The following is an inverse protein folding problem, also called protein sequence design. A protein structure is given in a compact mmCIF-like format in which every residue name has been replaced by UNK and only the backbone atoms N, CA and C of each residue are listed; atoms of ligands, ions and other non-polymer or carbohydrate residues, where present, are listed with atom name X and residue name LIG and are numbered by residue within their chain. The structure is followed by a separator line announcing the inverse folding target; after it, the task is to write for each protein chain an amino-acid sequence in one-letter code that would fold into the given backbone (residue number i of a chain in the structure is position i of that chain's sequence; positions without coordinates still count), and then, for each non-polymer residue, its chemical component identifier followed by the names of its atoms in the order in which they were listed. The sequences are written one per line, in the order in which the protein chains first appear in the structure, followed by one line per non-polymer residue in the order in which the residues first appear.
data_IF_486395552341
#
_entry.id   IF_486395552341
#
_cell.length_a   1.000
_cell.length_b   1.000
_cell.length_c   1.000
_cell.angle_alpha   90.00
_cell.angle_beta   90.00
_cell.angle_gamma   90.00
#
_symmetry.space_group_name_H-M   'P 1'
#
loop_
_entity.id
_entity.type
_entity.pdbx_description
1 polymer ?
#
# COMPACT_ATOMS: atom_id res chain seq x y z
N UNK A 1 -7.80 -8.40 26.89
CA UNK A 1 -8.87 -7.20 27.41
C UNK A 1 -8.72 -5.76 26.77
N UNK A 2 -8.87 -5.95 24.89
CA UNK A 2 -8.34 -4.59 24.54
C UNK A 2 -8.81 -5.75 22.91
N UNK A 3 -10.30 -5.98 23.16
CA UNK A 3 -11.34 -6.83 21.56
C UNK A 3 -12.35 -6.14 21.93
N UNK A 4 -12.66 -5.31 22.71
CA UNK A 4 -14.16 -5.11 22.67
C UNK A 4 -14.55 -3.29 22.77
N UNK A 5 -14.41 -2.28 22.12
CA UNK A 5 -14.11 -1.08 21.54
C UNK A 5 -14.25 -0.53 20.33
N UNK A 6 -14.76 -1.81 19.16
CA UNK A 6 -15.19 -1.16 18.32
C UNK A 6 -16.94 -1.84 17.75
N UNK A 7 -17.66 -1.79 18.39
CA UNK A 7 -19.01 -1.76 18.58
C UNK A 7 -19.40 -1.08 19.39
N UNK A 8 -20.50 -0.21 18.80
CA UNK A 8 -21.28 1.16 19.26
C UNK A 8 -20.15 2.53 20.30
N UNK A 9 -20.04 3.12 18.81
CA UNK A 9 -20.05 4.34 19.15
C UNK A 9 -21.05 5.13 17.38
N UNK A 10 -22.33 4.88 18.14
CA UNK A 10 -23.36 5.00 17.29
C UNK A 10 -24.22 6.46 17.54
N UNK A 11 -23.34 7.75 18.08
CA UNK A 11 -23.32 8.96 18.50
C UNK A 11 -22.81 9.85 17.30
N UNK A 12 -23.82 10.78 16.59
CA UNK A 12 -23.70 11.51 15.49
C UNK A 12 -22.07 11.17 14.73
N UNK A 13 -23.06 11.26 13.56
CA UNK A 13 -22.17 11.18 12.66
C UNK A 13 -20.64 12.25 12.21
N UNK A 14 -19.91 12.01 12.99
CA UNK A 14 -18.79 13.00 13.25
C UNK A 14 -18.01 13.43 11.40
N UNK A 15 -18.86 14.44 11.22
CA UNK A 15 -18.07 15.26 9.54
C UNK A 15 -17.30 15.00 9.27
N UNK A 16 -16.18 14.93 10.29
CA UNK A 16 -14.84 14.35 9.72
C UNK A 16 -15.03 12.87 8.64
N UNK A 17 -15.60 12.14 9.30
CA UNK A 17 -15.88 10.70 9.27
C UNK A 17 -16.37 10.75 7.66
N UNK A 18 -17.58 11.58 7.42
CA UNK A 18 -18.19 11.83 6.48
C UNK A 18 -17.27 12.26 5.18
N UNK A 19 -16.68 13.30 5.10
CA UNK A 19 -15.61 13.93 4.33
C UNK A 19 -14.46 13.11 4.06
N UNK A 20 -14.05 12.21 5.15
CA UNK A 20 -13.06 11.05 4.72
C UNK A 20 -13.16 9.88 4.40
N UNK A 21 -14.88 9.40 4.16
CA UNK A 21 -15.81 8.66 3.23
C UNK A 21 -15.87 8.74 1.79
N UNK A 22 -16.25 10.02 1.93
CA UNK A 22 -16.37 10.71 0.57
C UNK A 22 -14.92 11.12 -0.69
N UNK A 23 -14.16 11.52 0.25
CA UNK A 23 -12.89 11.64 -0.48
C UNK A 23 -12.26 10.61 -0.44
N UNK A 24 -12.41 8.93 0.33
CA UNK A 24 -11.88 7.87 -0.32
C UNK A 24 -12.70 7.27 -1.55
N UNK A 25 -13.57 7.50 -1.73
CA UNK A 25 -14.74 7.41 -2.83
C UNK A 25 -14.02 7.92 -3.98
N UNK A 26 -13.71 9.25 -3.87
CA UNK A 26 -13.39 9.96 -4.53
C UNK A 26 -11.83 9.74 -4.89
N UNK A 27 -10.68 9.17 -4.69
CA UNK A 27 -9.62 8.87 -5.14
C UNK A 27 -9.52 7.45 -5.49
N UNK A 28 -10.85 6.58 -5.24
CA UNK A 28 -10.77 5.47 -5.97
C UNK A 28 -11.03 5.62 -7.65
N UNK A 29 -12.21 6.31 -7.47
CA UNK A 29 -13.48 6.53 -8.64
C UNK A 29 -12.33 7.14 -9.69
N UNK A 30 -11.59 8.85 -9.43
CA UNK A 30 -10.70 9.37 -9.62
C UNK A 30 -9.17 8.37 -10.41
N UNK A 31 -8.91 7.63 -9.52
CA UNK A 31 -7.28 7.19 -10.18
C UNK A 31 -8.24 5.75 -11.08
N UNK A 32 -9.22 5.22 -11.25
CA UNK A 32 -9.82 4.23 -12.19
C UNK A 32 -10.06 4.59 -13.30
N UNK A 33 -10.44 6.53 -13.44
CA UNK A 33 -11.30 6.97 -14.35
C UNK A 33 -9.52 7.81 -15.36
N UNK A 34 -8.87 8.06 -14.71
CA UNK A 34 -7.28 8.60 -14.98
C UNK A 34 -6.87 7.78 -15.53
N UNK A 35 -6.57 6.83 -14.83
CA UNK A 35 -5.77 5.48 -15.37
C UNK A 35 -6.35 4.67 -16.90
N UNK A 36 -7.26 4.63 -16.85
CA UNK A 36 -8.16 4.39 -18.20
C UNK A 36 -8.15 5.31 -19.18
N UNK A 37 -8.78 6.49 -19.06
CA UNK A 37 -8.81 7.60 -19.66
C UNK A 37 -8.31 9.13 -19.31
N UNK A 38 -6.56 9.05 -19.57
CA UNK A 38 -6.08 9.96 -19.14
C UNK A 38 -6.70 10.93 -19.44
N UNK A 39 -7.32 12.55 -18.44
CA UNK A 39 -7.19 13.69 -18.92
C UNK A 39 -6.37 14.73 -18.79
N UNK A 40 -5.79 14.90 -17.28
CA UNK A 40 -4.86 15.79 -16.94
C UNK A 40 -3.92 14.98 -17.35
N UNK A 41 -2.54 16.00 -17.03
CA UNK A 41 -1.22 16.31 -17.42
C UNK A 41 -0.72 15.43 -16.28
N UNK A 42 0.86 14.23 -17.09
CA UNK A 42 0.70 13.15 -16.21
C UNK A 42 1.78 14.31 -14.61
N UNK A 43 1.82 15.72 -14.38
CA UNK A 43 2.16 15.98 -13.14
C UNK A 43 0.43 16.48 -12.74
N UNK A 44 -0.12 16.63 -12.97
CA UNK A 44 -1.20 17.17 -12.29
C UNK A 44 -2.23 16.18 -11.32
N UNK A 45 -1.99 14.85 -12.69
CA UNK A 45 -2.99 13.41 -12.06
C UNK A 45 -2.28 13.31 -10.98
N UNK A 46 -1.10 13.38 -10.70
CA UNK A 46 -0.06 12.90 -9.74
C UNK A 46 0.06 13.77 -8.67
N UNK A 47 -0.30 15.38 -8.35
CA UNK A 47 -0.58 16.11 -7.19
C UNK A 47 -2.00 15.15 -7.07
N UNK A 48 -3.26 15.19 -7.78
CA UNK A 48 -4.84 15.26 -7.28
C UNK A 48 -4.36 13.56 -6.46
N UNK A 49 -3.84 13.12 -7.04
CA UNK A 49 -3.81 12.09 -6.24
C UNK A 49 -2.52 11.55 -4.93
N UNK A 50 -1.73 12.26 -4.72
CA UNK A 50 -0.94 12.61 -3.50
C UNK A 50 -1.58 13.30 -2.55
N UNK A 51 -2.77 14.71 -3.16
CA UNK A 51 -2.95 15.39 -2.30
C UNK A 51 -4.29 14.75 -1.36
N UNK A 52 -5.02 14.00 -2.08
CA UNK A 52 -6.38 13.50 -2.20
C UNK A 52 -5.97 11.79 -0.69
N UNK A 53 -5.14 11.47 -1.02
CA UNK A 53 -4.56 10.78 -0.26
C UNK A 53 -3.31 11.35 1.16
N UNK A 54 -2.85 12.31 0.77
CA UNK A 54 -2.24 13.03 2.04
C UNK A 54 -3.82 13.56 3.17
N UNK A 55 -4.38 14.27 2.16
CA UNK A 55 -5.62 14.49 3.11
C UNK A 55 -6.41 13.48 4.25
N UNK A 56 -6.62 12.54 3.31
CA UNK A 56 -6.75 10.78 4.17
C UNK A 56 -6.00 10.85 5.18
N UNK A 57 -4.61 10.63 4.75
CA UNK A 57 -3.19 10.58 5.75
C UNK A 57 -3.72 11.22 7.16
N UNK A 58 -3.49 12.62 6.71
CA UNK A 58 -4.16 13.31 7.87
C UNK A 58 -5.29 13.32 8.59
N UNK A 59 -6.17 12.65 8.02
CA UNK A 59 -8.07 12.92 8.43
C UNK A 59 -8.01 11.01 9.22
N UNK A 60 -7.38 10.31 8.91
CA UNK A 60 -7.48 8.80 9.48
C UNK A 60 -6.41 8.22 10.59
N UNK A 61 -5.25 9.11 10.27
CA UNK A 61 -3.90 9.05 10.96
C UNK A 61 -3.24 9.85 12.35
N UNK A 62 -3.95 10.17 13.64
CA UNK A 62 -3.55 10.98 14.14
C UNK A 62 -2.09 11.01 14.63
N UNK A 63 -1.91 12.55 15.23
CA UNK A 63 -0.44 13.16 15.68
C UNK A 63 0.47 11.69 16.59
N UNK A 64 -0.20 11.39 17.22
CA UNK A 64 0.05 10.35 18.41
C UNK A 64 -1.01 9.72 18.80
N UNK A 65 -0.87 7.88 19.29
CA UNK A 65 -1.99 7.23 19.66
C UNK A 65 -2.47 7.47 20.82
N UNK A 66 -1.71 7.95 21.77
CA UNK A 66 -2.56 8.44 22.79
C UNK A 66 -3.46 9.90 23.34
N UNK A 67 -3.36 10.29 21.98
CA UNK A 67 -3.97 11.76 21.95
C UNK A 67 -5.09 11.93 21.18
N UNK A 68 -5.98 10.50 21.05
CA UNK A 68 -7.75 10.32 19.93
C UNK A 68 -8.53 11.34 20.37
N UNK A 69 -8.53 11.32 21.40
CA UNK A 69 -9.62 12.19 22.27
C UNK A 69 -9.37 13.63 22.18
N UNK A 70 -8.40 14.03 22.36
CA UNK A 70 -8.48 15.50 22.22
C UNK A 70 -8.97 16.61 21.06
N UNK A 71 -10.03 17.31 21.04
CA UNK A 71 -10.27 18.03 20.25
C UNK A 71 -9.02 19.28 19.43
N UNK A 72 -8.15 19.56 19.85
CA UNK A 72 -7.38 20.40 19.66
C UNK A 72 -6.48 19.28 18.26
N UNK A 73 -6.37 18.22 19.10
CA UNK A 73 -5.16 17.74 17.94
C UNK A 73 -6.28 16.94 17.26
N UNK A 74 -7.56 16.76 17.06
CA UNK A 74 -8.37 16.52 15.42
C UNK A 74 -8.74 18.21 15.17
N UNK A 75 -8.70 19.25 15.84
CA UNK A 75 -8.30 20.39 14.72
C UNK A 75 -7.53 20.50 14.09
N UNK A 76 -6.23 20.58 14.41
CA UNK A 76 -4.92 20.37 13.96
C UNK A 76 -4.59 19.76 12.75
N UNK A 77 -5.14 18.43 12.77
CA UNK A 77 -5.31 17.75 11.79
C UNK A 77 -5.89 17.75 10.57
N UNK A 78 -7.14 18.36 10.85
CA UNK A 78 -8.09 18.91 9.70
C UNK A 78 -7.45 19.98 9.32
N UNK A 79 -6.95 21.17 10.01
CA UNK A 79 -6.02 21.82 9.18
C UNK A 79 -4.80 21.54 8.51
N UNK A 80 -4.01 20.57 8.78
CA UNK A 80 -2.98 20.18 7.83
C UNK A 80 -3.55 19.34 6.53
N UNK A 81 -4.55 18.74 7.02
CA UNK A 81 -5.31 18.39 5.56
C UNK A 81 -5.62 19.41 4.84
N UNK A 82 -6.08 20.57 4.92
CA UNK A 82 -6.76 21.57 4.21
C UNK A 82 -5.09 22.26 3.50
N UNK A 83 -4.14 22.15 4.56
CA UNK A 83 -2.99 22.96 3.73
C UNK A 83 -2.66 21.78 2.61
N UNK A 84 -2.33 20.39 2.90
CA UNK A 84 -2.48 19.06 1.88
C UNK A 84 -3.14 19.27 0.68
N UNK A 85 -3.76 19.69 0.53
CA UNK A 85 -5.35 20.15 -0.05
C UNK A 85 -5.03 21.14 -0.96
N UNK A 86 -4.48 22.70 -0.55
CA UNK A 86 -3.93 23.14 -0.73
C UNK A 86 -2.64 23.76 -1.71
N UNK A 87 -1.76 22.79 -1.06
CA UNK A 87 -0.36 22.77 -1.97
C UNK A 87 -0.30 21.79 -2.87
N UNK A 88 -1.29 20.60 -2.67
CA UNK A 88 -1.04 20.06 -4.04
C UNK A 88 -2.41 20.76 -4.85
N UNK A 89 -3.25 21.41 -4.73
CA UNK A 89 -3.98 22.01 -5.49
C UNK A 89 -3.54 23.06 -6.48
N UNK A 90 -2.63 23.90 -5.73
CA UNK A 90 -2.12 24.87 -6.66
C UNK A 90 -1.11 24.06 -7.44
N UNK A 91 -0.42 23.33 -7.69
CA UNK A 91 0.34 22.47 -8.15
C UNK A 91 -0.74 22.27 -9.44
N UNK A 92 -1.91 21.82 -9.27
CA UNK A 92 -2.85 21.11 -10.21
C UNK A 92 -3.39 22.58 -10.91
N UNK A 93 -3.69 23.44 -10.51
CA UNK A 93 -3.89 24.90 -10.60
C UNK A 93 -2.56 25.47 -11.69
N UNK A 94 -1.68 24.96 -11.33
CA UNK A 94 -0.30 25.82 -12.16
C UNK A 94 0.46 25.22 -12.91
N UNK A 95 -0.19 23.99 -13.16
CA UNK A 95 0.21 23.06 -14.21
C UNK A 95 -0.08 22.42 -15.16
N UNK A 96 -1.92 22.69 -14.68
CA UNK A 96 -2.88 21.65 -15.82
C UNK A 96 -3.39 23.14 -16.74
N UNK A 97 -3.60 22.73 -18.36
CA UNK A 97 -4.16 23.46 -19.12
C UNK A 97 -5.40 23.85 -19.43
N UNK A 98 -6.79 23.39 -18.38
CA UNK A 98 -7.82 23.59 -17.98
C UNK A 98 -7.86 25.18 -17.09
N UNK A 99 -6.69 25.37 -16.30
CA UNK A 99 -6.37 26.34 -15.83
C UNK A 99 -5.52 27.25 -15.72
N UNK A 100 -5.41 27.83 -17.17
CA UNK A 100 -4.84 28.58 -18.08
C UNK A 100 -4.68 29.70 -17.13
N UNK A 101 -6.65 30.40 -17.63
CA UNK A 101 -6.50 31.65 -16.66
C UNK A 101 -6.11 32.13 -15.68
N UNK A 102 -5.84 30.93 -14.58
CA UNK A 102 -5.32 31.35 -13.46
C UNK A 102 -3.91 31.30 -13.07
N UNK A 103 -2.91 31.14 -14.05
CA UNK A 103 -1.75 30.93 -14.12
C UNK A 103 -0.82 32.29 -13.67
N UNK A 104 -0.03 32.62 -12.74
CA UNK A 104 0.82 33.74 -12.80
C UNK A 104 1.64 33.39 -13.54
N UNK A 105 1.61 34.95 -14.25
CA UNK A 105 2.22 35.32 -15.11
C UNK A 105 1.98 34.99 -16.56
N UNK A 106 0.91 34.28 -16.60
CA UNK A 106 0.54 33.48 -17.76
C UNK A 106 1.18 32.31 -18.42
N UNK A 107 2.09 31.54 -17.49
CA UNK A 107 2.97 30.63 -17.90
C UNK A 107 3.05 29.64 -16.97
N UNK A 108 2.63 28.39 -17.55
CA UNK A 108 2.66 27.61 -16.38
C UNK A 108 3.64 26.96 -15.84
N UNK A 109 3.71 26.05 -14.65
CA UNK A 109 5.00 26.31 -13.32
C UNK A 109 5.60 25.07 -14.36
N UNK A 110 5.52 24.52 -15.36
CA UNK A 110 6.77 23.41 -16.55
C UNK A 110 7.61 24.97 -17.01
N UNK A 111 7.32 25.83 -17.52
CA UNK A 111 7.58 26.70 -18.25
C UNK A 111 8.46 27.87 -17.84
N UNK A 112 8.36 28.06 -16.01
CA UNK A 112 8.43 28.76 -15.56
C UNK A 112 10.11 28.47 -14.48
N UNK A 113 10.21 27.23 -14.80
CA UNK A 113 11.14 26.24 -14.32
C UNK A 113 12.82 27.10 -14.37
N UNK A 114 12.98 27.35 -12.83
CA UNK A 114 14.23 28.67 -12.81
C UNK A 114 13.97 29.58 -12.62
N UNK A 115 12.86 30.45 -12.97
CA UNK A 115 12.06 31.37 -12.40
C UNK A 115 11.13 31.27 -11.39
N UNK A 116 11.25 30.96 -10.94
CA UNK A 116 9.79 30.03 -9.69
C UNK A 116 9.43 31.32 -8.55
N UNK A 117 8.63 31.60 -8.66
CA UNK A 117 8.45 33.59 -7.42
C UNK A 117 8.39 32.43 -6.21
N UNK A 118 8.30 33.68 -5.42
CA UNK A 118 8.35 33.49 -3.77
C UNK A 118 7.13 32.97 -3.50
N UNK A 119 5.73 32.83 -3.80
CA UNK A 119 4.79 31.75 -3.70
C UNK A 119 4.88 30.47 -3.46
N UNK A 120 5.41 30.16 -5.21
CA UNK A 120 5.73 28.92 -5.65
C UNK A 120 6.86 28.20 -4.39
N UNK A 121 7.95 29.05 -4.02
CA UNK A 121 9.17 28.61 -3.04
C UNK A 121 7.76 28.29 -1.45
N UNK A 122 7.21 28.95 -1.38
CA UNK A 122 6.51 29.03 0.32
C UNK A 122 5.84 27.76 0.42
N UNK A 123 4.50 27.42 -1.00
CA UNK A 123 3.52 26.41 -1.49
C UNK A 123 4.60 25.23 -1.31
N UNK A 124 5.87 24.76 -1.79
CA UNK A 124 6.48 24.02 -2.10
C UNK A 124 7.33 23.60 -1.04
N UNK A 125 7.70 24.40 -0.07
CA UNK A 125 8.39 24.26 1.48
C UNK A 125 7.18 23.62 2.11
N UNK A 126 5.99 24.11 2.13
CA UNK A 126 4.82 23.97 3.13
C UNK A 126 4.43 22.44 2.92
N UNK A 127 4.28 22.24 1.50
CA UNK A 127 4.48 21.01 0.79
C UNK A 127 5.26 19.50 0.92
N UNK A 128 6.31 20.05 1.14
CA UNK A 128 7.81 19.82 1.12
C UNK A 128 7.30 18.86 2.90
N UNK A 129 7.50 19.63 3.94
CA UNK A 129 7.05 19.34 5.41
C UNK A 129 5.71 18.58 5.32
N UNK A 130 4.71 18.76 4.78
CA UNK A 130 3.77 17.87 4.95
C UNK A 130 3.71 16.29 4.51
N UNK A 131 4.47 16.49 3.58
CA UNK A 131 4.92 14.67 3.15
C UNK A 131 5.82 14.23 3.95
N UNK A 132 6.81 14.96 4.79
CA UNK A 132 7.89 14.19 5.72
C UNK A 132 6.88 14.09 6.98
N UNK A 133 6.00 14.93 6.82
CA UNK A 133 4.88 14.48 8.34
C UNK A 133 4.03 13.51 7.94
N UNK A 134 3.83 13.17 6.82
CA UNK A 134 2.70 12.63 6.80
C UNK A 134 3.15 11.22 6.79
N UNK A 135 4.65 11.08 6.14
CA UNK A 135 5.17 10.04 6.10
C UNK A 135 5.77 9.39 7.23
N UNK A 136 6.13 10.23 8.55
CA UNK A 136 6.47 10.02 9.48
C UNK A 136 5.09 9.15 10.44
N UNK A 137 4.01 9.95 10.23
CA UNK A 137 2.61 9.52 10.25
C UNK A 137 2.08 8.03 10.36
N UNK A 138 2.48 7.65 8.69
CA UNK A 138 1.74 6.56 7.91
C UNK A 138 3.36 5.56 8.26
N UNK A 139 4.35 5.59 8.50
CA UNK A 139 5.57 4.55 8.79
C UNK A 139 6.36 4.88 9.38
N UNK A 140 6.77 5.45 10.27
CA UNK A 140 7.82 5.99 11.64
C UNK A 140 8.59 6.65 10.99
N UNK A 141 9.31 7.17 11.92
CA UNK A 141 10.71 8.18 11.53
C UNK A 141 11.58 7.81 10.46
N UNK A 142 11.92 6.26 10.04
CA UNK A 142 13.03 5.69 9.56
C UNK A 142 12.75 6.28 7.62
N UNK A 143 12.17 6.17 7.39
CA UNK A 143 11.83 7.45 5.92
C UNK A 143 12.01 8.48 6.33
N UNK A 144 11.50 9.32 6.92
CA UNK A 144 11.54 10.78 7.14
C UNK A 144 12.75 11.21 7.15
N UNK A 145 13.91 10.26 8.44
CA UNK A 145 14.84 11.01 8.74
C UNK A 145 15.92 10.85 7.37
N UNK A 146 15.69 9.44 6.50
CA UNK A 146 15.92 9.32 5.61
C UNK A 146 16.27 10.61 4.59
N UNK A 147 14.62 10.94 3.87
CA UNK A 147 14.86 12.27 3.61
C UNK A 147 15.08 13.81 4.15
N UNK A 148 15.06 13.45 5.44
CA UNK A 148 15.76 14.54 5.66
C UNK A 148 17.31 14.83 5.73
N UNK A 149 18.02 13.71 5.87
CA UNK A 149 19.30 13.36 5.39
C UNK A 149 19.39 13.65 4.08
N UNK A 150 18.91 13.23 3.12
CA UNK A 150 19.42 13.68 1.85
C UNK A 150 19.07 15.30 1.34
N UNK A 151 17.85 15.85 1.74
CA UNK A 151 17.39 17.07 1.49
C UNK A 151 18.82 17.73 2.71
N UNK A 152 19.34 17.44 3.15
CA UNK A 152 20.63 17.83 3.67
C UNK A 152 21.96 17.74 2.95
N UNK A 153 21.60 17.12 2.56
CA UNK A 153 22.91 16.69 1.83
C UNK A 153 23.05 17.44 0.61
N UNK A 154 21.45 17.39 -0.15
CA UNK A 154 21.53 18.40 -1.25
C UNK A 154 21.72 20.18 -1.05
N UNK A 155 21.88 20.31 0.32
CA UNK A 155 22.20 21.78 0.79
C UNK A 155 23.55 22.02 0.98
N UNK A 156 23.97 20.83 2.14
CA UNK A 156 25.39 20.81 2.68
C UNK A 156 26.74 20.43 1.88
N UNK A 157 26.10 19.71 0.26
CA UNK A 157 27.11 19.63 -0.31
C UNK A 157 28.76 19.84 -0.59
N UNK A 158 28.88 21.10 -0.02
CA UNK A 158 29.93 21.61 -0.84
C UNK A 158 30.51 21.32 0.34
N UNK A 159 30.18 21.28 1.64
CA UNK A 159 31.20 20.55 3.15
C UNK A 159 31.32 19.21 3.64
N UNK A 160 31.19 18.16 2.09
CA UNK A 160 31.38 17.25 2.77
C UNK A 160 32.71 16.19 1.93
N UNK A 161 32.96 15.00 2.47
CA UNK A 161 34.81 14.53 2.23
C UNK A 161 34.41 13.77 1.31
N UNK A 162 35.38 13.97 0.25
CA UNK A 162 35.50 13.39 -1.45
C UNK A 162 34.53 12.12 -1.68
N UNK A 163 34.97 11.20 -0.91
CA UNK A 163 34.36 9.67 -0.66
C UNK A 163 32.73 9.68 -0.16
N UNK A 164 32.29 11.26 -0.33
CA UNK A 164 30.44 11.11 -0.02
C UNK A 164 29.93 12.08 -1.01
N UNK A 165 30.94 11.69 -2.22
CA UNK A 165 30.32 12.73 -3.04
C UNK A 165 30.14 14.43 -3.48
N UNK A 166 30.71 14.87 -3.13
CA UNK A 166 30.58 16.47 -3.19
C UNK A 166 30.14 17.30 -4.03
N UNK A 167 29.05 17.93 -3.79
CA UNK A 167 28.75 18.63 -5.12
C UNK A 167 28.64 20.59 -4.46
N UNK A 168 28.50 21.43 -5.37
CA UNK A 168 28.39 22.78 -5.07
C UNK A 168 27.06 22.99 -4.14
N UNK A 169 26.50 22.01 -2.94
CA UNK A 169 24.94 22.97 -2.96
C UNK A 169 24.21 23.25 -3.54
N UNK A 170 22.85 23.31 -3.45
CA UNK A 170 21.84 24.20 -3.81
C UNK A 170 21.07 24.52 -2.38
N UNK A 171 20.69 26.14 -3.24
CA UNK A 171 19.90 27.20 -2.47
C UNK A 171 18.73 26.31 -2.20
N UNK A 172 17.52 26.71 -1.17
CA UNK A 172 16.57 26.06 -0.31
C UNK A 172 15.65 26.47 -1.63
N UNK A 173 15.23 27.21 -2.58
CA UNK A 173 14.44 27.56 -3.48
C UNK A 173 14.57 26.60 -4.92
N UNK A 174 16.02 26.32 -4.85
CA UNK A 174 16.47 25.21 -6.08
C UNK A 174 16.05 23.86 -5.43
N UNK A 175 16.00 23.55 -4.04
CA UNK A 175 15.99 22.39 -3.64
C UNK A 175 14.71 21.93 -3.22
N UNK A 176 13.28 22.86 -3.01
CA UNK A 176 12.07 23.08 -3.12
C UNK A 176 11.50 22.67 -4.45
N UNK A 177 12.28 23.54 -5.62
CA UNK A 177 11.62 23.33 -6.57
C UNK A 177 11.96 22.19 -7.26
N UNK A 178 12.80 21.24 -7.22
CA UNK A 178 12.84 20.17 -7.70
C UNK A 178 12.58 19.13 -6.95
N UNK A 179 12.18 19.50 -5.79
CA UNK A 179 11.22 18.06 -4.84
C UNK A 179 10.33 18.18 -4.85
N UNK A 180 9.57 19.23 -4.93
CA UNK A 180 7.69 19.33 -4.67
C UNK A 180 7.24 20.02 -6.10
N UNK A 181 8.38 21.52 -6.83
CA UNK A 181 7.71 21.59 -7.75
C UNK A 181 7.34 20.97 -9.16
N UNK A 182 8.71 20.25 -8.99
CA UNK A 182 9.01 19.37 -10.80
C UNK A 182 8.49 18.18 -10.54
N UNK A 183 8.61 18.08 -11.89
CA UNK A 183 7.75 16.02 -11.93
C UNK A 183 9.04 14.75 -11.94
N UNK A 184 9.91 16.08 -11.38
CA UNK A 184 11.18 14.97 -10.92
C UNK A 184 11.45 14.67 -9.37
N UNK A 185 10.65 15.10 -8.69
CA UNK A 185 10.83 14.90 -7.13
C UNK A 185 8.90 14.21 -6.53
N UNK A 186 8.49 14.82 -5.84
CA UNK A 186 7.36 14.10 -5.13
C UNK A 186 6.35 13.54 -6.58
N UNK A 187 6.19 14.42 -7.44
CA UNK A 187 4.97 14.55 -8.35
C UNK A 187 5.94 13.39 -9.79
N UNK A 188 7.03 12.34 -9.20
CA UNK A 188 7.82 12.09 -10.66
C UNK A 188 7.18 10.08 -10.20
N UNK A 189 8.75 9.94 -10.69
CA UNK A 189 8.06 8.04 -11.08
C UNK A 189 7.79 7.36 -10.47
N UNK A 190 7.93 7.38 -8.81
CA UNK A 190 7.34 6.54 -7.31
C UNK A 190 6.22 7.21 -7.56
N UNK A 191 5.33 8.30 -7.31
CA UNK A 191 4.54 8.62 -7.12
C UNK A 191 3.48 7.47 -8.50
N UNK A 192 4.06 8.18 -9.16
CA UNK A 192 3.65 7.60 -10.89
C UNK A 192 3.28 5.74 -11.08
N UNK A 193 4.20 5.16 -10.60
CA UNK A 193 3.52 3.63 -10.19
C UNK A 193 2.60 3.78 -9.34
N UNK A 194 2.47 4.18 -8.21
CA UNK A 194 1.37 4.04 -7.33
C UNK A 194 0.09 4.16 -7.76
N UNK A 195 0.29 5.47 -8.63
CA UNK A 195 -0.98 5.62 -9.37
C UNK A 195 -1.18 4.37 -10.45
N UNK A 196 -0.23 4.42 -11.06
CA UNK A 196 -0.96 3.99 -12.53
C UNK A 196 -0.96 2.30 -12.26
N UNK A 197 -0.12 1.42 -11.20
CA UNK A 197 -0.14 0.34 -11.45
C UNK A 197 -0.66 -0.50 -9.66
N UNK A 198 0.23 0.51 -8.78
CA UNK A 198 -0.30 -0.19 -7.31
C UNK A 198 -1.59 0.23 -6.76
N UNK A 199 -2.03 1.27 -7.04
CA UNK A 199 -3.20 1.26 -6.11
C UNK A 199 -4.02 1.14 -6.93
N UNK A 200 -4.25 0.44 -8.23
CA UNK A 200 -5.12 -0.75 -8.98
C UNK A 200 -5.36 -1.78 -8.19
N UNK A 201 -3.98 -2.66 -8.22
CA UNK A 201 -4.04 -4.23 -7.46
C UNK A 201 -4.76 -3.88 -6.01
N UNK A 202 -4.80 -2.51 -5.20
CA UNK A 202 -5.10 -2.63 -3.71
C UNK A 202 -6.69 -2.27 -4.07
N UNK A 203 -7.02 -1.51 -4.83
CA UNK A 203 -8.12 -1.47 -5.03
C UNK A 203 -8.94 -3.32 -5.48
N UNK A 204 -8.32 -3.68 -6.54
CA UNK A 204 -8.61 -5.64 -6.63
C UNK A 204 -8.95 -6.18 -5.63
N UNK A 205 -7.80 -6.09 -4.95
CA UNK A 205 -7.39 -7.25 -3.23
C UNK A 205 -8.56 -6.43 -2.50
N UNK A 206 -9.00 -5.39 -2.36
CA UNK A 206 -9.92 -5.13 -1.27
C UNK A 206 -11.55 -5.61 -1.82
N UNK A 207 -11.96 -5.40 -3.55
CA UNK A 207 -12.84 -5.60 -4.14
C UNK A 207 -12.89 -7.42 -3.95
N UNK A 208 -12.11 -8.18 -3.70
CA UNK A 208 -11.47 -9.35 -4.01
C UNK A 208 -11.91 -10.30 -2.29
N UNK A 209 -11.95 -9.35 -1.37
CA UNK A 209 -11.64 -9.43 -0.08
C UNK A 209 -13.37 -9.10 0.51
N UNK A 210 -13.94 -8.14 0.02
CA UNK A 210 -15.22 -7.99 -0.13
C UNK A 210 -16.27 -8.94 -0.23
N UNK A 211 -15.93 -10.02 -1.60
CA UNK A 211 -16.82 -10.85 -1.95
C UNK A 211 -16.40 -12.33 -1.27
N UNK A 212 -15.77 -12.32 0.30
CA UNK A 212 -15.86 -13.42 1.00
C UNK A 212 -13.81 -14.16 0.51
N UNK A 213 -13.56 -13.82 -0.11
CA UNK A 213 -12.03 -14.40 -0.80
C UNK A 213 -11.14 -14.94 0.53
N UNK A 214 -11.37 -14.06 2.37
CA UNK A 214 -10.37 -14.30 3.40
C UNK A 214 -10.77 -15.09 3.71
N UNK A 215 -12.65 -16.01 4.04
CA UNK A 215 -13.02 -17.11 4.48
C UNK A 215 -12.32 -17.86 3.79
N UNK A 216 -12.67 -17.92 2.22
CA UNK A 216 -12.25 -19.56 1.09
C UNK A 216 -10.58 -19.53 1.43
N UNK A 217 -9.83 -18.58 1.29
CA UNK A 217 -8.55 -18.90 1.53
C UNK A 217 -7.88 -19.54 2.92
N UNK A 218 -8.90 -19.20 4.27
CA UNK A 218 -8.57 -20.11 5.67
C UNK A 218 -9.10 -21.14 5.61
N UNK A 219 -10.60 -21.31 4.54
CA UNK A 219 -11.01 -23.28 4.45
C UNK A 219 -9.93 -23.72 4.15
N UNK A 220 -9.64 -22.93 2.64
CA UNK A 220 -8.82 -23.72 1.77
C UNK A 220 -7.65 -24.24 2.36
N UNK A 221 -6.93 -23.76 3.01
CA UNK A 221 -5.92 -24.22 4.06
C UNK A 221 -5.97 -24.72 5.30
N UNK A 222 -6.79 -24.77 6.02
CA UNK A 222 -7.53 -25.82 6.83
C UNK A 222 -7.63 -27.12 6.29
N UNK A 223 -8.36 -27.04 4.92
CA UNK A 223 -8.27 -28.56 4.39
C UNK A 223 -6.94 -28.86 4.21
N UNK A 224 -6.28 -28.09 3.72
CA UNK A 224 -5.10 -28.81 2.97
C UNK A 224 -4.15 -28.80 4.11
N UNK A 225 -3.76 -28.10 5.01
CA UNK A 225 -2.70 -28.73 6.54
C UNK A 225 -3.06 -29.13 7.48
N UNK A 226 -4.90 -28.66 7.91
CA UNK A 226 -5.50 -28.44 9.23
C UNK A 226 -5.15 -30.16 9.77
N UNK A 227 -5.15 -30.99 9.49
CA UNK A 227 -4.82 -31.95 10.70
C UNK A 227 -3.49 -33.14 10.33
N UNK A 228 -2.13 -32.13 9.77
CA UNK A 228 -0.85 -32.37 9.39
C UNK A 228 -0.56 -31.74 10.62
N UNK A 229 0.86 -32.51 11.27
CA UNK A 229 1.86 -31.80 12.38
C UNK A 229 2.44 -30.35 12.19
N UNK A 230 1.71 -29.53 12.81
CA UNK A 230 1.76 -28.34 12.64
C UNK A 230 0.71 -27.48 12.82
N UNK A 231 -0.23 -28.21 12.32
CA UNK A 231 -1.56 -27.55 11.28
C UNK A 231 -1.60 -26.31 10.91
N UNK A 232 -2.15 -25.74 12.67
CA UNK A 232 -2.30 -24.65 12.93
C UNK A 232 -1.31 -23.17 11.97
N UNK A 233 0.06 -23.80 12.44
CA UNK A 233 0.93 -22.71 11.57
C UNK A 233 1.32 -23.15 10.24
N UNK A 234 1.13 -24.40 9.37
CA UNK A 234 1.13 -24.17 7.90
C UNK A 234 0.12 -23.84 7.51
N UNK A 235 -1.47 -23.57 8.12
CA UNK A 235 -2.97 -22.72 7.64
C UNK A 235 -2.19 -21.21 7.96
N UNK A 236 -1.49 -20.78 8.52
CA UNK A 236 -1.28 -19.54 9.11
C UNK A 236 -0.58 -19.21 7.96
N UNK A 237 0.88 -19.70 7.80
CA UNK A 237 1.66 -19.77 6.68
C UNK A 237 1.46 -19.71 5.11
N UNK A 238 0.36 -20.56 4.49
CA UNK A 238 -0.42 -20.57 3.22
C UNK A 238 -1.32 -19.23 3.07
N UNK A 239 -2.55 -18.85 3.92
CA UNK A 239 -2.96 -18.54 3.96
C UNK A 239 -2.74 -16.85 4.18
N UNK A 240 -1.81 -16.92 5.25
CA UNK A 240 -0.97 -15.53 4.75
C UNK A 240 -0.39 -15.21 3.20
N UNK A 241 0.33 -16.31 2.64
CA UNK A 241 1.12 -16.60 1.52
C UNK A 241 -0.34 -15.89 0.52
N UNK A 242 -1.08 -16.63 0.36
CA UNK A 242 -2.65 -16.87 -0.74
C UNK A 242 -3.32 -14.85 -0.39
N UNK A 243 -2.72 -14.66 1.19
CA UNK A 243 -3.66 -12.93 1.36
C UNK A 243 -2.29 -12.28 1.19
N UNK A 244 -1.36 -12.97 1.41
CA UNK A 244 -0.47 -11.38 0.67
C UNK A 244 -0.51 -11.59 -1.09
N UNK A 245 -0.54 -12.66 -1.78
CA UNK A 245 -0.59 -12.43 -2.84
C UNK A 245 -1.15 -11.13 -3.55
N UNK A 246 -2.58 -11.31 -2.60
CA UNK A 246 -3.54 -10.45 -3.21
C UNK A 246 -3.53 -8.78 -2.69
N UNK A 247 -2.81 -8.57 -0.93
CA UNK A 247 -2.72 -7.56 -0.97
C UNK A 247 -1.42 -6.32 -1.43
N UNK A 248 -0.41 -7.56 -1.56
CA UNK A 248 0.85 -7.06 -1.27
C UNK A 248 1.85 -6.23 -0.56
N UNK A 249 1.02 -6.14 0.75
CA UNK A 249 0.99 -5.45 2.35
C UNK A 249 1.26 -6.34 3.64
N UNK A 250 2.54 -6.46 4.16
CA UNK A 250 2.64 -6.86 5.18
C UNK A 250 1.98 -6.80 6.73
N UNK A 251 1.18 -5.40 6.76
CA UNK A 251 0.63 -4.85 7.78
C UNK A 251 -0.74 -5.27 7.42
N UNK A 252 -1.29 -4.95 6.42
CA UNK A 252 -2.56 -5.15 6.01
C UNK A 252 -3.10 -6.86 5.89
N UNK A 253 -2.09 -7.75 5.70
CA UNK A 253 -2.02 -9.17 6.03
C UNK A 253 -2.10 -9.76 7.26
N UNK A 254 -0.90 -9.12 7.94
CA UNK A 254 -1.07 -9.55 9.47
C UNK A 254 -2.31 -9.00 10.41
N UNK A 255 -2.63 -7.61 9.88
CA UNK A 255 -4.15 -7.41 10.58
C UNK A 255 -5.13 -8.31 9.97
N UNK A 256 -5.33 -8.65 8.90
CA UNK A 256 -6.31 -9.26 8.41
C UNK A 256 -6.46 -11.17 8.70
N UNK A 257 -5.18 -11.67 8.25
CA UNK A 257 -4.81 -13.14 8.84
C UNK A 257 -4.49 -13.18 10.07
N UNK A 258 -3.65 -12.35 10.88
CA UNK A 258 -2.89 -12.67 12.18
C UNK A 258 -4.05 -12.79 13.23
N UNK A 259 -5.41 -11.89 13.00
CA UNK A 259 -6.18 -11.90 14.46
C UNK A 259 -7.34 -13.23 14.18
N UNK A 260 -6.97 -14.01 13.36
CA UNK A 260 -7.69 -15.83 13.59
C UNK A 260 -6.12 -16.25 13.49
N UNK A 261 -5.20 -16.48 13.11
CA UNK A 261 -4.12 -17.01 13.06
C UNK A 261 -3.18 -16.91 13.66
N UNK A 262 -3.17 -15.96 15.14
CA UNK A 262 -2.84 -16.14 15.97
C UNK A 262 -3.28 -16.86 17.56
N UNK A 263 -4.41 -16.33 17.42
CA UNK A 263 -5.15 -17.26 18.49
C UNK A 263 -5.47 -18.66 17.95
N UNK A 264 -5.20 -18.76 16.90
CA UNK A 264 -5.03 -20.28 16.69
C UNK A 264 -4.12 -21.68 17.01
N UNK A 265 -2.86 -20.90 16.41
CA UNK A 265 -1.64 -21.25 16.91
C UNK A 265 -1.32 -21.24 18.24
N UNK A 266 -2.14 -20.10 19.21
CA UNK A 266 -1.76 -20.10 20.72
C UNK A 266 -2.92 -21.34 21.46
N UNK A 267 -3.85 -21.72 20.88
CA UNK A 267 -5.03 -22.52 21.53
C UNK A 267 -3.92 -23.82 20.68
N UNK A 268 -2.86 -24.30 19.59
CA UNK A 268 -2.65 -25.40 19.53
C UNK A 268 -1.18 -25.47 20.50
N UNK A 269 -0.71 -24.33 20.85
CA UNK A 269 0.30 -24.76 21.95
C UNK A 269 1.27 -23.88 21.84
N UNK A 270 1.44 -22.97 20.87
CA UNK A 270 2.24 -21.95 20.15
C UNK A 270 2.43 -21.16 21.15
N UNK A 271 4.19 -21.10 21.66
CA UNK A 271 4.15 -19.39 22.62
C UNK A 271 3.83 -18.53 21.86
N UNK A 272 3.22 -17.51 22.56
CA UNK A 272 2.68 -16.01 21.92
C UNK A 272 3.69 -15.54 20.92
N UNK A 273 4.74 -15.57 21.23
CA UNK A 273 6.07 -14.98 20.87
C UNK A 273 6.20 -15.57 19.60
N UNK A 274 6.69 -16.92 19.84
CA UNK A 274 6.66 -17.51 18.71
C UNK A 274 5.39 -17.85 17.03
N UNK A 275 4.25 -17.30 17.69
CA UNK A 275 3.04 -17.19 17.29
C UNK A 275 3.01 -15.81 16.10
N UNK A 276 3.43 -14.87 16.90
CA UNK A 276 3.12 -13.70 16.59
C UNK A 276 5.01 -13.45 15.19
N UNK A 277 6.02 -14.49 15.80
CA UNK A 277 7.01 -13.65 14.91
C UNK A 277 6.73 -14.94 13.39
N UNK A 278 6.29 -15.88 13.81
CA UNK A 278 5.72 -16.77 12.22
C UNK A 278 4.63 -16.24 11.49
N UNK A 279 3.56 -15.30 12.03
CA UNK A 279 2.74 -14.33 11.54
C UNK A 279 2.95 -13.15 10.84
N UNK A 280 3.99 -12.72 11.33
CA UNK A 280 4.89 -11.34 11.21
C UNK A 280 5.63 -11.73 9.80
N UNK A 281 6.71 -13.18 10.00
CA UNK A 281 7.67 -13.71 8.72
C UNK A 281 6.65 -14.19 7.70
N UNK A 282 5.64 -14.68 7.59
CA UNK A 282 4.67 -15.06 6.39
C UNK A 282 3.88 -14.25 6.03
N UNK A 283 3.54 -12.93 6.86
CA UNK A 283 3.14 -11.50 6.29
C UNK A 283 4.29 -11.09 5.71
N UNK A 284 4.77 -10.76 6.06
CA UNK A 284 6.22 -10.13 4.96
C UNK A 284 6.35 -10.70 3.90
N UNK A 285 6.55 -12.05 3.38
CA UNK A 285 6.99 -12.40 2.20
C UNK A 285 5.60 -12.58 1.75
N UNK A 286 4.66 -11.84 1.72
CA UNK A 286 3.81 -11.26 0.68
C UNK A 286 4.28 -10.25 0.02
N UNK A 287 4.69 -9.64 0.21
CA UNK A 287 5.66 -8.51 -0.72
C UNK A 287 6.22 -8.88 -1.81
N UNK A 288 6.30 -10.32 -1.61
CA UNK A 288 7.39 -10.88 -2.85
C UNK A 288 6.30 -12.01 -3.58
N UNK A 289 5.01 -12.41 -3.35
CA UNK A 289 4.22 -13.24 -3.70
C UNK A 289 3.13 -13.04 -4.83
N UNK A 290 3.31 -13.40 -6.03
CA UNK A 290 2.59 -12.69 -7.02
C UNK A 290 1.13 -13.39 -6.91
N UNK A 291 0.22 -12.68 -7.56
CA UNK A 291 0.46 -11.86 -9.00
C UNK A 291 0.41 -10.01 -8.29
N UNK A 292 -0.32 -10.16 -7.04
CA UNK A 292 0.36 -8.58 -6.73
C UNK A 292 1.64 -7.99 -6.55
N UNK A 293 2.06 -8.45 -5.25
CA UNK A 293 3.31 -8.30 -4.54
C UNK A 293 3.57 -6.74 -4.02
N UNK A 294 4.33 -6.55 -3.39
CA UNK A 294 5.02 -5.13 -3.19
C UNK A 294 5.38 -4.05 -3.77
N UNK A 295 5.31 -2.96 -3.44
CA UNK A 295 5.05 -1.82 -4.06
C UNK A 295 6.54 -1.89 -5.42
N UNK A 296 7.73 -2.24 -4.34
CA UNK A 296 8.96 -2.39 -5.43
C UNK A 296 9.06 -3.45 -6.25
N UNK A 297 8.36 -4.38 -6.75
CA UNK A 297 8.35 -4.73 -7.78
C UNK A 297 7.36 -4.16 -8.83
N UNK A 298 6.69 -3.19 -8.56
CA UNK A 298 6.21 -1.80 -9.50
C UNK A 298 7.16 -1.12 -10.00
N UNK A 299 8.35 -0.35 -8.94
CA UNK A 299 8.96 0.59 -8.89
C UNK A 299 10.30 -0.36 -10.27
N UNK A 300 10.36 -1.47 -10.20
CA UNK A 300 11.05 -2.26 -10.91
C UNK A 300 10.75 -2.61 -12.18
N UNK A 301 9.28 -2.25 -12.97
CA UNK A 301 8.80 -2.02 -13.86
C UNK A 301 8.74 -0.77 -14.43
N UNK A 302 9.25 0.32 -13.68
CA UNK A 302 9.29 1.63 -13.79
C UNK A 302 11.20 1.90 -14.83
N UNK A 303 12.07 0.90 -14.08
CA UNK A 303 13.28 1.32 -13.72
C UNK A 303 14.24 0.81 -14.80
N UNK A 304 13.99 -0.86 -14.66
CA UNK A 304 14.26 -2.16 -15.58
C UNK A 304 13.83 -1.44 -17.38
N UNK A 305 15.11 -1.72 -17.90
CA UNK A 305 15.28 -1.42 -19.25
C UNK A 305 15.93 -3.08 -20.11
N UNK A 306 15.55 -3.13 -21.29
CA UNK A 306 14.16 -3.42 -21.44
C UNK A 306 12.80 -3.49 -20.62
N UNK A 307 11.79 -2.72 -21.11
CA UNK A 307 10.75 -2.59 -20.24
C UNK A 307 10.09 -4.32 -20.26
N UNK A 308 10.85 -5.49 -19.58
CA UNK A 308 10.19 -6.72 -19.35
C UNK A 308 9.05 -6.49 -18.82
N UNK A 309 7.59 -7.14 -19.15
CA UNK A 309 6.36 -6.36 -18.83
C UNK A 309 6.34 -7.14 -17.70
N UNK A 310 5.37 -6.67 -17.00
CA UNK A 310 5.41 -6.88 -15.66
C UNK A 310 5.27 -8.73 -15.30
N UNK A 311 4.55 -9.85 -16.12
CA UNK A 311 5.12 -10.91 -16.51
C UNK A 311 6.61 -11.35 -16.13
N UNK A 312 7.26 -10.57 -16.63
CA UNK A 312 8.78 -11.46 -16.37
C UNK A 312 8.63 -11.06 -14.87
N UNK A 313 8.67 -10.01 -14.32
CA UNK A 313 8.95 -9.80 -12.81
C UNK A 313 8.00 -10.68 -12.18
N UNK A 314 6.86 -11.20 -12.35
CA UNK A 314 6.51 -12.29 -11.97
C UNK A 314 6.90 -13.53 -11.77
N UNK A 315 7.47 -14.02 -13.25
CA UNK A 315 8.20 -15.08 -13.46
C UNK A 315 9.09 -15.02 -12.32
N UNK A 316 10.43 -13.99 -12.80
CA UNK A 316 11.52 -13.94 -11.60
C UNK A 316 11.07 -14.42 -10.31
N UNK A 317 10.06 -13.59 -9.69
CA UNK A 317 9.58 -13.58 -8.06
C UNK A 317 8.95 -15.09 -7.85
N UNK A 318 8.71 -15.90 -8.96
CA UNK A 318 7.85 -16.60 -8.85
C UNK A 318 8.33 -18.12 -7.65
N UNK A 319 10.15 -18.18 -7.92
CA UNK A 319 10.72 -19.05 -7.46
C UNK A 319 11.05 -18.59 -6.05
N UNK A 320 11.72 -17.47 -5.91
CA UNK A 320 11.99 -17.23 -5.08
C UNK A 320 10.81 -16.76 -4.20
N UNK A 321 8.96 -16.34 -4.25
CA UNK A 321 8.60 -16.73 -3.34
C UNK A 321 7.89 -18.10 -2.85
N UNK A 322 8.03 -19.01 -3.70
CA UNK A 322 7.65 -20.38 -3.64
C UNK A 322 9.02 -20.90 -2.16
N UNK A 323 9.85 -20.81 -2.97
CA UNK A 323 10.99 -21.30 -1.95
C UNK A 323 11.14 -20.14 -0.82
N UNK A 324 10.59 -18.99 -0.52
CA UNK A 324 10.36 -18.50 0.94
C UNK A 324 8.95 -19.06 1.12
N UNK A 325 8.28 -19.51 1.12
CA UNK A 325 6.92 -20.00 2.01
C UNK A 325 7.22 -21.43 2.20
N UNK A 326 8.29 -22.18 1.11
CA UNK A 326 8.18 -23.51 1.33
C UNK A 326 9.76 -24.08 2.77
N UNK A 327 9.94 -22.81 2.62
CA UNK A 327 10.72 -23.03 4.05
C UNK A 327 10.42 -21.95 4.91
N UNK A 328 9.20 -21.50 5.27
CA UNK A 328 8.60 -21.20 6.11
C UNK A 328 7.93 -22.34 6.70
N UNK A 329 7.19 -23.15 5.97
CA UNK A 329 6.18 -24.48 6.19
C UNK A 329 7.23 -25.67 6.80
N UNK A 330 8.57 -25.80 6.10
CA UNK A 330 9.48 -26.48 6.82
C UNK A 330 10.20 -26.07 8.02
N UNK A 331 9.79 -25.00 8.31
CA UNK A 331 10.54 -24.42 9.70
C UNK A 331 8.95 -24.50 10.62
N UNK A 332 8.28 -24.53 10.30
CA UNK A 332 7.17 -24.53 11.46
C UNK A 332 6.90 -25.76 11.24
N UNK A 333 6.58 -26.80 10.43
CA UNK A 333 6.67 -27.53 10.51
C UNK A 333 8.12 -29.13 11.58
N UNK A 334 8.79 -28.51 11.18
CA UNK A 334 9.95 -29.27 12.14
C UNK A 334 9.57 -28.34 13.56
N UNK A 335 9.34 -27.23 13.89
CA UNK A 335 9.38 -26.82 14.75
C UNK A 335 8.38 -27.34 15.77
N UNK A 336 7.21 -27.29 15.24
CA UNK A 336 5.94 -28.42 15.52
C UNK A 336 6.44 -29.54 16.33
N UNK A 337 7.16 -30.21 15.17
CA UNK A 337 7.43 -31.59 15.51
C UNK A 337 8.22 -31.47 16.67
N UNK A 338 9.00 -30.58 17.05
CA UNK A 338 10.07 -30.34 18.64
C UNK A 338 9.01 -30.31 19.76
N UNK A 339 8.11 -29.63 19.50
CA UNK A 339 7.30 -29.20 20.24
C UNK A 339 6.28 -30.40 20.48
N UNK A 340 6.22 -31.11 19.85
CA UNK A 340 5.33 -32.63 20.39
C UNK A 340 6.19 -33.62 20.94
N UNK A 341 7.25 -33.76 20.25
CA UNK A 341 8.40 -34.47 21.19
C UNK A 341 8.77 -34.06 22.54
N UNK A 342 8.97 -33.19 22.37
CA UNK A 342 9.00 -31.93 24.11
C UNK A 342 7.36 -32.63 25.05
N UNK A 343 6.58 -32.50 24.37
CA UNK A 343 5.34 -32.97 25.47
C UNK A 343 4.83 -34.43 25.31
N UNK A 344 5.72 -35.12 24.72
CA UNK A 344 5.12 -36.47 25.21
C UNK A 344 5.31 -36.80 26.43
N UNK A 345 6.05 -35.66 27.61
CA UNK A 345 5.95 -36.41 29.14
C UNK A 345 4.88 -35.88 29.31
N UNK A 346 3.74 -35.18 28.86
CA UNK A 346 2.43 -35.15 29.51
C UNK A 346 1.38 -35.41 28.51
N UNK A 347 0.39 -36.18 29.07
CA UNK A 347 -0.38 -36.43 28.02
C UNK A 347 -1.39 -35.85 26.99
N UNK A 348 -1.12 -35.69 25.63
CA UNK A 348 -1.72 -35.06 24.60
C UNK A 348 -3.14 -35.45 25.05
N UNK A 349 -4.03 -34.52 25.46
CA UNK A 349 -5.34 -34.80 25.27
C UNK A 349 -5.65 -34.08 23.62
N UNK A 350 -6.12 -35.08 23.28
CA UNK A 350 -6.42 -35.37 22.21
C UNK A 350 -8.01 -34.30 22.54
N UNK A 351 -7.53 -33.01 21.96
CA UNK A 351 -8.38 -31.63 21.37
C UNK A 351 -8.83 -32.22 20.30
N UNK A 352 -9.84 -33.08 20.69
CA UNK A 352 -10.93 -32.83 19.37
C UNK A 352 -11.13 -31.37 18.75
N UNK A 353 -10.39 -31.46 17.32
CA UNK A 353 -10.33 -30.78 16.48
C UNK A 353 -11.43 -30.73 15.55
N UNK A 354 -12.49 -31.52 16.24
CA UNK A 354 -13.98 -31.01 15.41
C UNK A 354 -14.49 -29.61 15.54
N UNK A 355 -15.41 -29.53 14.72
CA UNK A 355 -15.84 -27.72 15.27
C UNK A 355 -15.39 -27.01 15.05
N UNK A 356 -15.32 -26.38 13.93
CA UNK A 356 -15.67 -25.67 12.97
C UNK A 356 -15.90 -25.68 11.46
N UNK A 357 -16.11 -26.60 10.42
CA UNK A 357 -16.73 -26.88 9.32
C UNK A 357 -17.66 -25.83 9.23
N UNK A 358 -17.75 -24.24 9.10
CA UNK A 358 -18.36 -23.42 8.85
C UNK A 358 -18.90 -24.10 7.50
N UNK A 359 -20.78 -23.88 7.06
CA UNK A 359 -21.14 -25.27 5.84
C UNK A 359 -20.20 -24.74 4.95
N UNK A 360 -20.34 -26.26 4.51
CA UNK A 360 -19.52 -26.46 3.28
C UNK A 360 -20.46 -25.44 2.15
N UNK A 361 -21.69 -25.11 2.35
CA UNK A 361 -22.21 -24.47 1.20
C UNK A 361 -21.44 -23.08 0.90
N UNK A 362 -21.35 -22.52 1.51
CA UNK A 362 -20.38 -20.91 1.33
C UNK A 362 -19.29 -21.14 0.42
N UNK A 363 -18.56 -22.06 0.79
CA UNK A 363 -16.85 -21.81 0.09
C UNK A 363 -17.14 -22.53 -0.87
N UNK A 364 -18.29 -22.87 -1.84
CA UNK A 364 -17.55 -23.60 -3.29
C UNK A 364 -17.98 -22.05 -4.26
N UNK A 365 -18.76 -21.42 -3.92
CA UNK A 365 -19.10 -20.01 -4.74
C UNK A 365 -17.59 -19.22 -4.23
N UNK A 366 -17.55 -18.72 -3.05
CA UNK A 366 -16.52 -17.74 -2.54
C UNK A 366 -14.88 -18.30 -3.39
N UNK A 367 -14.81 -19.55 -3.46
CA UNK A 367 -13.60 -20.00 -4.41
C UNK A 367 -13.69 -19.93 -6.32
N UNK A 368 -14.85 -20.13 -6.69
CA UNK A 368 -14.98 -20.05 -8.05
C UNK A 368 -14.60 -18.48 -8.48
N UNK A 369 -15.31 -17.41 -7.47
CA UNK A 369 -15.25 -15.49 -7.68
C UNK A 369 -13.48 -15.69 -7.48
N UNK A 370 -12.97 -16.16 -6.37
CA UNK A 370 -11.45 -15.96 -6.15
C UNK A 370 -10.67 -16.61 -7.52
N UNK A 371 -11.23 -17.67 -7.74
CA UNK A 371 -10.45 -18.26 -9.09
C UNK A 371 -10.53 -17.75 -10.11
N UNK A 372 -12.18 -17.53 -10.42
CA UNK A 372 -12.11 -16.62 -11.65
C UNK A 372 -11.21 -15.45 -11.96
N UNK A 373 -11.38 -14.20 -10.59
CA UNK A 373 -10.64 -13.09 -10.05
C UNK A 373 -9.06 -13.26 -11.07
N UNK A 374 -8.43 -14.57 -9.86
CA UNK A 374 -7.16 -14.66 -10.28
C UNK A 374 -6.78 -15.22 -11.11
N UNK A 375 -7.39 -16.18 -12.13
CA UNK A 375 -7.34 -16.39 -13.24
C UNK A 375 -7.33 -15.36 -14.32
N UNK A 376 -8.41 -14.47 -14.16
CA UNK A 376 -8.63 -13.65 -15.11
C UNK A 376 -7.19 -13.01 -15.60
N UNK A 377 -7.23 -12.58 -13.96
CA UNK A 377 -6.01 -11.48 -13.96
C UNK A 377 -4.35 -11.91 -14.74
N UNK A 378 -4.22 -13.16 -14.30
CA UNK A 378 -3.06 -13.54 -15.04
C UNK A 378 -3.14 -14.43 -16.30
N UNK A 379 -4.52 -14.60 -16.95
CA UNK A 379 -4.61 -14.78 -17.97
C UNK A 379 -4.85 -12.81 -19.16
N UNK A 380 -5.09 -12.36 -18.70
CA UNK A 380 -4.99 -11.28 -19.14
C UNK A 380 -3.07 -10.66 -19.24
N UNK A 381 -2.72 -10.94 -18.40
CA UNK A 381 -1.11 -10.52 -18.44
C UNK A 381 0.06 -11.41 -19.09
N UNK A 382 -0.73 -12.76 -19.42
CA UNK A 382 -0.48 -13.66 -20.21
C UNK A 382 -0.42 -13.30 -21.83
N UNK A 383 -1.26 -12.74 -22.04
CA UNK A 383 -2.53 -12.23 -23.72
C UNK A 383 -1.81 -11.00 -23.85
N UNK A 384 -0.81 -10.32 -22.67
CA UNK A 384 -0.15 -9.37 -23.19
C UNK A 384 -0.60 -8.05 -22.71
N UNK A 385 -1.70 -7.99 -21.91
CA UNK A 385 -2.45 -6.59 -21.98
C UNK A 385 -1.51 -6.06 -20.55
N UNK A 386 -1.56 -4.93 -20.79
CA UNK A 386 -0.78 -3.99 -19.84
C UNK A 386 -1.30 -4.10 -18.07
N UNK A 387 -0.69 -4.09 -16.94
CA UNK A 387 -0.75 -4.26 -15.93
C UNK A 387 -2.32 -3.76 -15.33
N UNK A 388 -2.54 -2.25 -15.83
CA UNK A 388 -3.73 -1.29 -15.68
C UNK A 388 -4.78 -2.19 -16.24
N UNK A 389 -5.10 -2.77 -16.88
CA UNK A 389 -6.03 -3.25 -18.11
C UNK A 389 -6.11 -4.26 -17.36
N UNK A 390 -5.41 -5.05 -16.89
CA UNK A 390 -5.58 -6.83 -16.45
C UNK A 390 -6.36 -6.34 -15.24
N UNK A 391 -5.88 -5.56 -14.55
CA UNK A 391 -6.34 -5.29 -13.34
C UNK A 391 -7.81 -4.55 -13.65
N UNK A 392 -7.98 -3.98 -14.24
CA UNK A 392 -9.77 -3.37 -14.75
C UNK A 392 -10.75 -4.44 -15.04
N UNK A 393 -9.97 -5.00 -16.50
CA UNK A 393 -11.02 -6.66 -16.69
C UNK A 393 -11.03 -7.35 -15.72
N UNK A 394 -10.47 -7.51 -14.83
CA UNK A 394 -10.56 -8.70 -13.75
C UNK A 394 -11.46 -8.00 -12.36
N UNK A 395 -11.30 -6.99 -12.03
CA UNK A 395 -12.88 -6.28 -11.32
C UNK A 395 -13.86 -6.54 -12.11
N UNK A 396 -13.76 -5.97 -13.50
CA UNK A 396 -15.21 -6.46 -14.03
C UNK A 396 -15.68 -7.69 -13.98
N UNK A 397 -14.39 -8.56 -13.78
CA UNK A 397 -14.71 -10.13 -14.01
C UNK A 397 -15.18 -10.24 -12.39
N UNK A 398 -14.82 -10.03 -11.49
CA UNK A 398 -15.07 -10.33 -9.81
C UNK A 398 -17.15 -9.47 -9.76
N UNK A 399 -16.91 -8.45 -10.51
CA UNK A 399 -18.67 -7.94 -10.41
C UNK A 399 -19.63 -8.81 -11.28
N UNK A 400 -19.29 -9.16 -12.14
CA UNK A 400 -19.23 -9.84 -12.92
C UNK A 400 -20.09 -11.38 -12.52
N UNK A 401 -19.11 -12.51 -11.82
CA UNK A 401 -19.09 -13.36 -11.20
C UNK A 401 -19.64 -13.62 -9.95
N UNK A 402 -19.13 -12.59 -9.05
CA UNK A 402 -20.13 -11.81 -8.05
C UNK A 402 -21.53 -11.65 -7.90
N UNK A 403 -21.73 -10.96 -8.91
CA UNK A 403 -23.28 -10.76 -8.93
C UNK A 403 -24.37 -12.38 -9.08
N UNK A 404 -23.57 -13.50 -9.86
CA UNK A 404 -24.13 -14.74 -10.12
C UNK A 404 -24.77 -15.41 -8.58
N UNK A 405 -24.15 -14.64 -7.71
CA UNK A 405 -24.39 -15.46 -6.11
C UNK A 405 -24.90 -14.73 -5.26
N UNK A 406 -26.31 -15.17 -4.41
CA UNK A 406 -26.62 -14.20 -3.47
C UNK A 406 -25.63 -13.92 -2.19
N UNK A 407 -24.93 -15.09 -2.26
CA UNK A 407 -23.78 -15.11 -0.96
C UNK A 407 -23.00 -14.34 -1.03
N UNK A 408 -21.77 -14.31 -2.34
CA UNK A 408 -20.87 -13.35 -3.01
C UNK A 408 -21.27 -11.85 -3.60
N UNK A 409 -22.71 -11.91 -3.78
CA UNK A 409 -23.16 -10.19 -3.99
C UNK A 409 -22.35 -9.59 -3.36
N UNK A 410 -22.19 -8.24 -4.25
CA UNK A 410 -21.45 -7.27 -4.27
C UNK A 410 -22.77 -6.14 -3.70
N UNK A 411 -23.44 -5.78 -2.68
CA UNK A 411 -24.10 -4.85 -2.32
C UNK A 411 -23.48 -3.53 -2.57
N UNK A 412 -24.53 -2.90 -2.74
CA UNK A 412 -24.01 -1.23 -3.06
C UNK A 412 -23.18 -0.91 -1.51
N UNK A 413 -23.82 -1.09 -0.64
CA UNK A 413 -23.08 -0.81 1.16
C UNK A 413 -21.35 -1.58 1.05
N UNK A 414 -21.43 -3.17 0.14
CA UNK A 414 -20.16 -3.51 0.58
C UNK A 414 -19.43 -3.04 -0.28
N UNK A 415 -19.99 -2.96 -1.73
CA UNK A 415 -18.74 -2.02 -2.59
C UNK A 415 -18.30 -0.87 -1.96
N UNK A 416 -18.92 0.07 -1.14
CA UNK A 416 -18.69 1.49 -0.94
C UNK A 416 -17.71 1.37 0.75
N UNK A 417 -17.72 0.02 1.34
CA UNK A 417 -16.93 -0.21 2.15
C UNK A 417 -15.82 -0.92 1.74
N UNK A 418 -15.64 -1.52 0.95
CA UNK A 418 -14.67 -1.69 -0.46
C UNK A 418 -13.39 -0.54 -0.90
N UNK A 419 -14.18 0.44 -1.25
CA UNK A 419 -13.28 1.60 -1.68
C UNK A 419 -12.73 2.28 -0.60
N UNK A 420 -13.77 2.26 0.49
CA UNK A 420 -13.28 2.82 1.74
C UNK A 420 -11.95 2.30 2.37
N UNK A 421 -11.94 1.02 2.17
CA UNK A 421 -10.76 0.57 2.77
C UNK A 421 -9.15 0.21 1.92
N UNK A 422 -9.96 0.21 0.41
CA UNK A 422 -9.10 0.09 -0.96
C UNK A 422 -8.04 1.53 -0.42
N UNK A 423 -8.99 2.81 -0.04
CA UNK A 423 -8.46 4.57 -0.02
C UNK A 423 -7.71 4.31 1.29
N UNK A 424 -8.17 2.99 2.38
CA UNK A 424 -7.13 3.71 3.88
C UNK A 424 -5.94 2.83 3.42
N UNK A 425 -5.96 1.27 2.56
CA UNK A 425 -4.75 0.90 2.22
C UNK A 425 -3.85 1.72 1.63
N UNK A 426 -4.36 2.48 0.49
CA UNK A 426 -3.41 3.06 0.04
C UNK A 426 -2.44 4.33 0.65
N UNK A 427 -3.27 4.84 1.94
CA UNK A 427 -2.39 6.13 2.44
C UNK A 427 -1.05 5.84 2.63
N UNK A 428 -0.09 4.88 3.52
CA UNK A 428 1.01 4.87 3.73
C UNK A 428 1.43 4.01 2.54
N UNK A 429 0.91 3.86 1.30
CA UNK A 429 1.87 3.79 0.35
C UNK A 429 1.90 4.98 -0.78
N UNK A 430 1.19 6.11 -0.57
CA UNK A 430 1.16 7.59 -1.22
C UNK A 430 1.92 8.03 -0.26
N UNK A 431 2.24 7.67 1.14
CA UNK A 431 2.95 8.72 2.02
C UNK A 431 4.14 7.92 1.68
N UNK A 432 4.83 7.16 1.44
CA UNK A 432 6.09 5.92 1.31
C UNK A 432 6.81 6.56 -0.25
N UNK A 433 5.76 6.75 -1.25
CA UNK A 433 6.23 6.85 -2.79
C UNK A 433 6.38 8.60 -2.45
N UNK A 434 5.75 9.35 -2.28
CA UNK A 434 5.77 11.18 -1.99
C UNK A 434 7.01 11.42 -1.40
N UNK A 435 7.37 10.60 -0.39
CA UNK A 435 8.77 10.73 0.64
C UNK A 435 10.07 10.49 -0.30
N UNK A 436 9.92 9.10 -1.21
CA UNK A 436 10.91 8.54 -1.95
C UNK A 436 10.83 9.32 -2.95
N UNK A 437 10.24 10.38 -3.25
CA UNK A 437 10.44 11.42 -4.90
C UNK A 437 10.80 11.97 -4.14
N UNK A 438 10.86 12.61 -2.86
CA UNK A 438 12.31 13.48 -2.34
C UNK A 438 13.39 13.55 -2.56
N UNK A 439 13.62 11.72 -2.03
CA UNK A 439 15.41 11.08 -2.35
C UNK A 439 15.13 11.25 -3.55
N UNK A 440 14.25 10.72 -4.62
CA UNK A 440 15.00 10.66 -5.99
C UNK A 440 14.70 12.37 -6.88
N UNK A 441 13.92 13.23 -5.94
CA UNK A 441 14.19 14.30 -6.56
C UNK A 441 15.77 15.13 -6.20
N UNK A 442 16.42 15.20 -5.18
CA UNK A 442 17.73 15.29 -5.01
C UNK A 442 18.62 14.16 -5.35
N UNK A 443 18.33 13.26 -5.84
CA UNK A 443 19.50 12.23 -6.22
C UNK A 443 20.23 12.72 -8.15
N UNK A 444 18.58 12.84 -8.39
CA UNK A 444 18.46 13.63 -9.56
C UNK A 444 19.01 14.92 -9.26
N UNK A 445 18.91 15.88 -8.81
CA UNK A 445 19.38 17.32 -8.84
C UNK A 445 20.87 17.60 -8.15
N UNK A 446 21.63 16.44 -7.43
CA UNK A 446 22.98 16.25 -7.43
C UNK A 446 24.11 15.34 -8.29
N UNK A 447 23.06 14.88 -9.42
CA UNK A 447 23.36 13.93 -10.37
C UNK A 447 24.86 12.92 -9.79
N UNK A 448 24.29 12.11 -8.63
CA UNK A 448 24.77 11.30 -7.65
C UNK A 448 24.31 9.91 -8.44
N UNK A 449 23.09 10.12 -8.80
CA UNK A 449 22.49 8.46 -9.30
C UNK A 449 23.04 8.23 -10.71
N UNK A 450 23.72 9.22 -11.56
CA UNK A 450 25.08 8.77 -12.65
C UNK A 450 26.03 8.62 -12.64
N UNK A 451 26.55 8.67 -10.99
CA UNK A 451 27.90 8.64 -10.95
C UNK A 451 28.29 7.45 -10.02
N UNK A 452 27.04 7.09 -9.20
CA UNK A 452 27.23 5.66 -9.00
C UNK A 452 27.48 4.39 -9.53
N UNK A 453 26.86 4.38 -10.72
CA UNK A 453 27.02 3.07 -11.95
C UNK A 453 27.74 3.00 -12.64
N UNK A 454 28.82 4.56 -12.54
CA UNK A 454 30.27 4.52 -13.60
C UNK A 454 31.23 4.27 -12.84
N UNK A 455 31.31 3.76 -11.80
CA UNK A 455 32.06 3.94 -10.73
C UNK A 455 32.31 2.03 -10.33
#
# INVERSE_FOLDING_TARGET
VSSQTLASDNSSTDIRQVISRAISVLLCLFTLAEVNYPMLGPQSRLALFAGLGLVLCYLNIPLHSSLKSNALVRRSDSVLALFAALCCGYIVVQSDPIFDRWWIDGQSLGNRAGFETGLDTTVGLVGLLLVVEAARRALGAALPILAGSFLLYGYLGASFPDWLFPHRGYPIERIVAQTFLHSQGIFGMALGVMFTYVFLFVIFGAFLEATGAKRFIVNFAQRMFGRSAGGPAKVAVLSSGLMGSLSGSAVANTATTGTFTIPMMRSAGFQPVTAAGIQAAASSGGALMPPVMGAGAYMMLEMVQPPGGYLEIVRAALIPALLYYLSLLLIVHLHARRMSIATDGVAATNADTSTQADNPGGSRMEGIVFGTALGSLILFLILGYTPFRAVTLSLVTIVITSSLSPATRLEPRRTLNGLIASARGVIPLVAAAACVGIIIGIVTLTGIGTRLPAT
#
